data_IF_093609928584
#
_entry.id   IF_093609928584
#
_cell.length_a   1.000
_cell.length_b   1.000
_cell.length_c   1.000
_cell.angle_alpha   90.00
_cell.angle_beta   90.00
_cell.angle_gamma   90.00
#
_symmetry.space_group_name_H-M   'P 1'
#
loop_
_entity.id
_entity.type
_entity.pdbx_description
1 polymer ?
#
# COMPACT_ATOMS: atom_id res chain seq x y z
N UNK A 1 10.44 -9.81 -0.67
CA UNK A 1 10.84 -9.26 -2.31
C UNK A 1 12.24 -8.59 -1.62
N UNK A 2 13.21 -8.72 -2.35
CA UNK A 2 14.11 -8.45 -2.84
C UNK A 2 14.47 -7.08 -3.14
N UNK A 3 15.11 -6.43 -3.34
CA UNK A 3 15.35 -4.43 -4.41
C UNK A 3 15.33 -4.74 -5.80
N UNK A 4 15.72 -6.08 -5.92
CA UNK A 4 16.03 -6.34 -7.71
C UNK A 4 14.28 -6.65 -8.47
N UNK A 5 13.55 -7.48 -6.99
CA UNK A 5 12.25 -7.70 -7.51
C UNK A 5 11.47 -6.38 -7.69
N UNK A 6 11.38 -5.92 -6.61
CA UNK A 6 11.00 -4.40 -6.64
C UNK A 6 11.25 -3.82 -7.37
N UNK A 7 12.44 -3.43 -8.01
CA UNK A 7 12.44 -2.47 -9.63
C UNK A 7 12.55 -3.63 -10.95
N UNK A 8 12.09 -4.73 -10.81
CA UNK A 8 11.02 -5.25 -12.17
C UNK A 8 9.71 -4.89 -12.04
N UNK A 9 8.92 -4.44 -10.77
CA UNK A 9 7.79 -4.75 -10.70
C UNK A 9 7.32 -2.84 -10.73
N UNK A 10 8.59 -2.57 -10.41
CA UNK A 10 8.25 -0.76 -10.77
C UNK A 10 8.35 -0.74 -12.28
N UNK A 11 9.30 -1.07 -12.95
CA UNK A 11 9.09 -1.37 -14.18
C UNK A 11 8.64 -1.76 -15.47
N UNK A 12 7.50 -2.34 -14.79
CA UNK A 12 6.20 -2.98 -15.61
C UNK A 12 5.14 -2.13 -15.06
N UNK A 13 4.90 -1.17 -13.67
CA UNK A 13 3.75 -0.52 -12.94
C UNK A 13 2.80 -1.08 -12.00
N UNK A 14 1.46 -0.61 -12.60
CA UNK A 14 0.43 -0.94 -11.50
C UNK A 14 -0.44 -1.72 -12.68
N UNK A 15 -0.70 -2.86 -11.43
CA UNK A 15 -1.60 -4.12 -12.13
C UNK A 15 -2.56 -4.37 -11.14
N UNK A 16 -3.45 -5.24 -11.24
CA UNK A 16 -4.50 -5.38 -10.68
C UNK A 16 -4.24 -5.89 -9.26
N UNK A 17 -3.06 -6.52 -9.38
CA UNK A 17 -2.81 -7.04 -7.76
C UNK A 17 -1.17 -6.49 -7.51
N UNK A 18 -1.05 -5.22 -7.62
CA UNK A 18 -0.11 -4.41 -7.24
C UNK A 18 -0.47 -3.25 -7.86
N UNK A 19 -0.25 -2.51 -6.20
CA UNK A 19 -0.29 -1.07 -5.73
C UNK A 19 0.78 -0.68 -5.11
N UNK A 20 1.12 0.95 -5.97
CA UNK A 20 2.02 1.72 -5.53
C UNK A 20 1.38 2.88 -4.68
N UNK A 21 1.80 3.43 -3.75
CA UNK A 21 1.49 4.17 -2.82
C UNK A 21 1.97 5.29 -2.32
N UNK A 22 2.29 6.35 -1.81
CA UNK A 22 3.12 7.44 -1.27
C UNK A 22 2.67 7.03 0.11
N UNK A 23 3.70 7.19 1.30
CA UNK A 23 3.36 6.99 2.60
C UNK A 23 4.94 7.46 3.51
N UNK A 24 5.58 8.18 3.06
CA UNK A 24 6.85 8.86 3.53
C UNK A 24 6.30 8.79 5.17
N UNK A 25 4.80 10.11 5.53
CA UNK A 25 4.64 10.09 6.67
C UNK A 25 3.16 10.33 7.18
N UNK A 26 2.55 8.69 6.65
CA UNK A 26 1.54 8.51 6.74
C UNK A 26 0.75 7.46 5.85
N UNK A 27 0.07 6.64 6.33
CA UNK A 27 -1.09 5.81 5.16
C UNK A 27 -1.67 6.36 5.25
N UNK A 28 -1.34 6.31 3.25
CA UNK A 28 -2.80 7.77 2.60
C UNK A 28 -4.44 6.66 2.36
N UNK A 29 -5.71 7.78 2.40
CA UNK A 29 -6.56 6.96 2.68
C UNK A 29 -6.98 6.21 1.17
N UNK A 30 -6.21 6.52 0.36
CA UNK A 30 -6.30 5.76 -1.17
C UNK A 30 -5.74 4.16 -0.67
N UNK A 31 -4.74 4.37 0.60
CA UNK A 31 -4.34 2.65 0.53
C UNK A 31 -5.83 1.90 0.47
N UNK A 32 -6.38 2.42 1.56
CA UNK A 32 -7.94 1.36 2.23
C UNK A 32 -8.97 1.11 0.83
N UNK A 33 -8.87 2.06 -0.26
CA UNK A 33 -9.51 1.60 -1.59
C UNK A 33 -9.12 0.48 -1.91
N UNK A 34 -7.96 0.39 -2.17
CA UNK A 34 -6.64 -0.35 -2.79
C UNK A 34 -6.93 -1.49 -2.02
N UNK A 35 -6.56 -1.64 -0.66
CA UNK A 35 -6.92 -3.16 0.36
C UNK A 35 -8.08 -3.42 0.26
N UNK A 36 -9.25 -3.01 0.41
CA UNK A 36 -10.59 -3.06 0.10
C UNK A 36 -11.02 -3.70 -1.31
N UNK A 37 -10.49 -3.45 -2.46
CA UNK A 37 -10.40 -3.76 -3.81
C UNK A 37 -10.01 -4.95 -3.59
N UNK A 38 -8.51 -5.11 -3.25
CA UNK A 38 -7.99 -6.93 -3.15
C UNK A 38 -8.45 -7.56 -2.65
N UNK A 39 -8.51 -6.86 -1.39
CA UNK A 39 -9.90 -8.08 -0.01
C UNK A 39 -10.92 -9.04 -0.85
N UNK A 40 -11.58 -8.09 -2.04
CA UNK A 40 -12.65 -8.55 -2.19
C UNK A 40 -11.86 -9.43 -3.36
N UNK A 41 -10.93 -9.77 -3.80
CA UNK A 41 -10.60 -10.04 -5.29
C UNK A 41 -9.78 -11.51 -4.33
N UNK A 42 -8.83 -11.87 -5.59
CA UNK A 42 -7.72 -12.86 -5.56
C UNK A 42 -6.59 -11.90 -4.54
N UNK A 43 -7.01 -11.34 -3.96
CA UNK A 43 -5.44 -10.28 -2.91
C UNK A 43 -4.59 -9.54 -4.22
N UNK A 44 -3.49 -9.46 -3.35
CA UNK A 44 -2.59 -8.65 -4.04
C UNK A 44 -1.57 -7.84 -3.44
N UNK A 45 -0.64 -7.42 -3.73
CA UNK A 45 0.60 -6.63 -2.89
C UNK A 45 0.37 -4.78 -2.64
N UNK A 46 0.09 -4.10 -1.65
CA UNK A 46 0.67 -2.95 -1.97
C UNK A 46 2.01 -2.81 -1.68
N UNK A 47 2.68 -1.54 -2.31
CA UNK A 47 4.05 -1.09 -2.14
C UNK A 47 3.81 0.35 -1.33
N UNK A 48 3.81 0.45 -0.19
CA UNK A 48 4.03 1.87 0.47
C UNK A 48 5.46 2.46 0.06
N UNK A 49 5.68 4.22 -0.04
CA UNK A 49 6.65 4.78 -0.61
C UNK A 49 6.98 4.64 -1.55
N UNK A 50 6.22 4.61 -2.52
CA UNK A 50 6.61 4.91 -3.88
C UNK A 50 5.47 6.04 -4.35
N UNK A 51 6.26 7.30 -5.14
CA UNK A 51 5.35 7.95 -6.01
C UNK A 51 5.44 7.84 -7.17
N UNK A 52 3.82 7.66 -7.45
CA UNK A 52 3.74 7.38 -8.79
C UNK A 52 3.74 8.78 -9.49
N UNK A 53 4.79 9.31 -10.64
CA UNK A 53 4.03 10.19 -11.53
C UNK A 53 3.70 10.21 -13.20
N UNK A 54 2.32 10.52 -13.13
CA UNK A 54 1.54 10.04 -13.59
C UNK A 54 1.77 10.57 -14.88
N UNK A 55 2.33 11.88 -15.27
CA UNK A 55 2.65 12.22 -16.59
C UNK A 55 3.71 11.81 -17.66
N UNK A 56 4.63 11.37 -16.40
CA UNK A 56 6.21 10.42 -17.02
C UNK A 56 5.35 8.68 -17.16
N UNK A 57 4.70 8.41 -16.42
CA UNK A 57 4.26 6.65 -15.94
C UNK A 57 5.79 6.23 -15.52
N UNK A 58 6.22 7.04 -14.70
CA UNK A 58 7.54 6.75 -13.90
C UNK A 58 6.88 6.44 -12.72
N UNK A 59 7.72 5.34 -11.64
CA UNK A 59 7.57 5.52 -10.04
C UNK A 59 9.17 5.89 -9.38
N UNK A 60 8.70 6.63 -8.54
CA UNK A 60 10.13 7.23 -7.44
C UNK A 60 10.05 6.75 -6.12
N UNK A 61 11.21 5.87 -5.75
CA UNK A 61 11.06 5.40 -4.35
C UNK A 61 11.48 6.72 -3.61
N UNK A 62 10.60 6.94 -2.29
CA UNK A 62 10.88 8.25 -1.27
C UNK A 62 10.87 7.68 -0.17
N UNK A 63 10.43 6.17 -0.20
CA UNK A 63 10.94 5.34 1.10
C UNK A 63 9.77 5.37 2.41
N UNK A 64 9.72 4.97 3.27
CA UNK A 64 8.83 5.23 4.80
C UNK A 64 9.81 5.22 5.70
N UNK A 65 9.23 6.69 6.28
CA UNK A 65 9.65 7.12 7.75
C UNK A 65 8.49 6.23 8.90
N UNK A 66 9.45 6.11 9.84
CA UNK A 66 9.35 5.07 10.88
C UNK A 66 8.31 3.57 10.58
N UNK A 67 9.00 3.10 10.18
CA UNK A 67 8.26 1.57 9.81
C UNK A 67 7.83 1.36 10.62
N UNK A 68 8.32 1.13 11.95
CA UNK A 68 7.38 0.14 12.72
C UNK A 68 6.13 1.16 13.84
N UNK A 69 6.12 2.45 13.47
CA UNK A 69 5.01 2.83 13.78
C UNK A 69 3.72 2.44 12.41
N UNK A 70 4.65 2.61 11.17
CA UNK A 70 3.60 2.42 10.08
C UNK A 70 2.63 1.29 10.01
N UNK A 71 3.50 -0.30 10.60
CA UNK A 71 2.88 -1.12 10.80
C UNK A 71 2.22 -1.25 11.59
N UNK A 72 2.46 -0.36 12.54
CA UNK A 72 1.36 -0.45 14.05
C UNK A 72 -0.02 0.33 13.43
N UNK A 73 0.30 1.40 12.74
CA UNK A 73 -1.10 2.51 12.42
C UNK A 73 -1.88 1.74 11.61
N UNK A 74 -1.54 0.57 10.40
CA UNK A 74 -1.83 -0.22 9.87
C UNK A 74 -2.59 -1.40 10.36
N UNK A 75 -1.84 -1.97 10.99
CA UNK A 75 -2.85 -3.17 11.91
C UNK A 75 -3.57 -2.29 12.99
N UNK A 76 -3.35 -1.38 13.72
CA UNK A 76 -4.78 -0.47 14.13
C UNK A 76 -6.04 -0.43 13.79
N UNK A 77 -5.70 -0.15 12.19
CA UNK A 77 -6.78 0.36 11.82
C UNK A 77 -7.51 -0.74 11.23
N UNK A 78 -7.14 -1.99 10.75
CA UNK A 78 -7.82 -3.25 10.48
C UNK A 78 -8.47 -3.69 11.56
N UNK A 79 -7.53 -3.76 12.78
CA UNK A 79 -7.90 -4.57 14.03
C UNK A 79 -9.26 -3.91 14.64
N UNK A 80 -9.32 -2.12 14.31
CA UNK A 80 -10.15 -1.36 14.76
C UNK A 80 -11.74 -1.79 14.08
N UNK A 81 -12.34 -2.98 13.30
CA UNK A 81 -13.07 -3.70 12.91
C UNK A 81 -13.78 -4.06 13.98
N UNK A 82 -14.45 -3.17 14.38
CA UNK A 82 -15.27 -3.03 15.96
C UNK A 82 -16.53 -4.16 15.75
N UNK A 83 -16.33 -5.67 16.82
CA UNK A 83 -17.24 -6.43 16.44
C UNK A 83 -18.69 -5.70 17.39
N UNK A 84 -19.60 -5.34 16.61
CA UNK A 84 -21.19 -4.94 17.70
C UNK A 84 -21.35 -6.21 17.94
N UNK A 85 -21.53 -6.17 19.51
CA UNK A 85 -22.65 -7.49 19.68
C UNK A 85 -23.62 -6.61 19.62
N UNK A 86 -24.54 -7.11 19.09
CA UNK A 86 -26.06 -7.13 19.11
C UNK A 86 -26.66 -7.63 19.87
N UNK A 87 -27.12 -7.24 21.21
CA UNK A 87 -27.65 -7.65 22.25
C UNK A 87 -29.40 -7.52 21.68
#
# INVERSE_FOLDING_TARGET
MTDIELLEILKIGETVDVECKEGENKIPNSLWESYSAMANTNGGIIILGIKENKAKGTFEVQGVKNIDKRIKDFSNTIMETKLTKIY
#
